data_IF_432767719118
#
_entry.id   IF_432767719118
#
_cell.length_a   1.000
_cell.length_b   1.000
_cell.length_c   1.000
_cell.angle_alpha   90.00
_cell.angle_beta   90.00
_cell.angle_gamma   90.00
#
_symmetry.space_group_name_H-M   'P 1'
#
loop_
_entity.id
_entity.type
_entity.pdbx_description
1 polymer ?
#
# COMPACT_ATOMS: atom_id res chain seq x y z
N UNK A 1 -1.92 -12.42 -5.13
CA UNK A 1 -2.16 -11.57 -4.34
C UNK A 1 -3.19 -12.14 -3.02
N UNK A 2 -2.49 -12.34 -1.87
CA UNK A 2 -3.49 -12.39 -0.39
C UNK A 2 -3.65 -11.13 -0.46
N UNK A 3 -4.21 -10.04 -0.61
CA UNK A 3 -5.23 -8.80 -0.05
C UNK A 3 -5.73 -9.87 1.40
N UNK A 4 -5.71 -8.92 2.49
CA UNK A 4 -6.49 -9.70 3.66
C UNK A 4 -7.96 -10.90 3.57
N UNK A 5 -7.05 -12.08 3.02
CA UNK A 5 -8.41 -12.79 2.20
C UNK A 5 -8.92 -13.66 3.43
N UNK A 6 -10.04 -12.75 3.16
CA UNK A 6 -11.54 -13.70 3.90
C UNK A 6 -10.81 -15.37 3.44
N UNK A 7 -10.79 -16.43 4.53
CA UNK A 7 -10.70 -17.91 3.70
C UNK A 7 -11.92 -18.10 3.25
N UNK A 8 -11.69 -17.82 2.09
CA UNK A 8 -13.06 -17.81 0.94
C UNK A 8 -12.69 -19.18 0.28
N UNK A 9 -12.76 -20.53 0.30
CA UNK A 9 -12.48 -21.86 -0.63
C UNK A 9 -12.41 -21.60 -2.00
N UNK A 10 -13.22 -20.45 -2.11
CA UNK A 10 -13.75 -20.38 -3.67
C UNK A 10 -12.81 -19.10 -4.40
N UNK A 11 -12.62 -19.07 -5.48
CA UNK A 11 -11.56 -17.94 -6.07
C UNK A 11 -12.33 -18.00 -7.39
N UNK A 12 -12.67 -16.78 -8.20
CA UNK A 12 -13.32 -16.53 -8.76
C UNK A 12 -12.03 -16.34 -10.10
N UNK A 13 -12.24 -17.09 -11.26
CA UNK A 13 -11.45 -16.92 -12.11
C UNK A 13 -12.05 -15.13 -12.99
N UNK A 14 -11.31 -14.96 -14.09
CA UNK A 14 -11.14 -14.13 -14.76
C UNK A 14 -12.03 -14.07 -15.61
N UNK A 15 -12.82 -14.75 -16.23
CA UNK A 15 -14.28 -15.00 -17.32
C UNK A 15 -15.42 -14.99 -16.15
N UNK A 16 -15.24 -15.73 -14.92
CA UNK A 16 -16.39 -16.21 -14.04
C UNK A 16 -16.79 -14.72 -13.58
N UNK A 17 -15.84 -13.41 -13.18
CA UNK A 17 -15.79 -12.12 -12.72
C UNK A 17 -16.27 -11.22 -13.60
N UNK A 18 -15.76 -11.32 -14.42
CA UNK A 18 -16.66 -11.09 -16.48
C UNK A 18 -18.03 -11.24 -16.14
N UNK A 19 -18.53 -12.63 -16.50
CA UNK A 19 -19.67 -12.96 -16.27
C UNK A 19 -20.81 -12.25 -14.97
N UNK A 20 -20.10 -12.41 -14.25
CA UNK A 20 -20.54 -11.64 -12.81
C UNK A 20 -21.06 -10.43 -12.75
N UNK A 21 -19.48 -9.48 -13.17
CA UNK A 21 -19.93 -7.89 -13.39
C UNK A 21 -21.13 -7.87 -14.55
N UNK A 22 -21.05 -8.61 -15.91
CA UNK A 22 -22.58 -8.44 -16.84
C UNK A 22 -23.81 -8.52 -16.23
N UNK A 23 -23.96 -9.60 -15.83
CA UNK A 23 -25.56 -9.98 -15.24
C UNK A 23 -25.86 -9.92 -13.95
N UNK A 24 -24.92 -9.69 -13.02
CA UNK A 24 -25.69 -9.21 -11.99
C UNK A 24 -25.40 -7.55 -11.28
N UNK A 25 -26.37 -7.69 -11.03
CA UNK A 25 -26.84 -6.04 -10.53
C UNK A 25 -25.99 -5.37 -9.95
N UNK A 26 -25.17 -4.13 -9.90
CA UNK A 26 -24.72 -3.55 -8.44
C UNK A 26 -25.20 -3.49 -6.94
N UNK A 27 -26.50 -3.82 -6.95
CA UNK A 27 -26.90 -3.85 -5.80
C UNK A 27 -26.81 -5.01 -5.40
N UNK A 28 -26.97 -5.88 -6.31
CA UNK A 28 -26.67 -7.76 -6.06
C UNK A 28 -25.40 -7.97 -5.18
N UNK A 29 -24.46 -7.63 -6.39
CA UNK A 29 -22.76 -7.72 -5.86
C UNK A 29 -22.38 -7.22 -4.47
N UNK A 30 -23.08 -5.77 -4.08
CA UNK A 30 -22.78 -5.32 -2.74
C UNK A 30 -23.61 -6.06 -1.45
N UNK A 31 -24.70 -6.72 -1.42
CA UNK A 31 -25.32 -7.33 -0.91
C UNK A 31 -24.26 -8.68 -1.16
N UNK A 32 -23.69 -9.26 -1.87
CA UNK A 32 -23.25 -10.45 -1.38
C UNK A 32 -21.74 -10.11 -0.77
N UNK A 33 -21.11 -8.86 -1.41
CA UNK A 33 -19.85 -8.60 -0.71
C UNK A 33 -20.16 -8.56 0.63
N UNK A 34 -21.30 -7.68 0.94
CA UNK A 34 -21.99 -7.61 2.30
C UNK A 34 -21.95 -8.86 3.29
N UNK A 35 -22.49 -9.90 2.82
CA UNK A 35 -22.80 -11.23 3.74
C UNK A 35 -21.48 -11.76 3.58
N UNK A 36 -20.34 -11.60 2.66
CA UNK A 36 -19.31 -12.34 2.76
C UNK A 36 -18.23 -11.51 3.70
N UNK A 37 -18.30 -10.39 4.40
CA UNK A 37 -17.92 -9.56 4.55
C UNK A 37 -17.95 -9.66 6.37
N UNK A 38 -19.38 -10.02 6.69
CA UNK A 38 -20.12 -10.12 7.82
C UNK A 38 -19.96 -11.26 8.22
N UNK A 39 -19.89 -12.53 7.33
CA UNK A 39 -19.60 -13.89 7.60
C UNK A 39 -18.29 -13.91 8.26
N UNK A 40 -17.22 -13.53 7.70
CA UNK A 40 -15.50 -13.54 7.74
C UNK A 40 -15.22 -12.38 8.92
N UNK A 41 -15.56 -11.35 8.62
CA UNK A 41 -14.77 -10.09 9.53
C UNK A 41 -15.60 -9.89 10.48
N UNK A 42 -17.14 -10.31 10.29
CA UNK A 42 -17.99 -9.37 11.43
C UNK A 42 -17.96 -7.60 11.28
N UNK A 43 -18.32 -7.09 12.52
CA UNK A 43 -18.27 -5.65 12.80
C UNK A 43 -16.94 -5.12 12.64
N UNK A 44 -15.67 -5.72 12.33
CA UNK A 44 -14.44 -5.45 12.91
C UNK A 44 -14.17 -4.06 11.57
N UNK A 45 -13.59 -3.39 12.69
CA UNK A 45 -12.65 -2.45 11.24
C UNK A 45 -11.66 -2.20 12.28
N UNK A 46 -10.77 -1.78 10.70
CA UNK A 46 -8.99 -2.33 11.27
C UNK A 46 -8.91 -0.81 10.52
N UNK A 47 -8.35 -0.01 11.75
CA UNK A 47 -7.82 1.27 11.14
C UNK A 47 -5.92 1.02 10.86
N UNK A 48 -6.04 2.23 9.85
CA UNK A 48 -4.23 2.61 9.42
C UNK A 48 -4.14 4.00 9.49
N UNK A 49 -3.38 4.95 9.72
CA UNK A 49 -3.23 6.34 9.76
C UNK A 49 -1.65 5.78 8.95
N UNK A 50 -1.40 7.11 8.43
CA UNK A 50 0.17 7.27 7.41
C UNK A 50 0.47 8.89 7.76
N UNK A 51 1.63 8.68 7.98
CA UNK A 51 2.55 9.88 7.97
C UNK A 51 3.19 10.40 6.82
N UNK A 52 3.23 11.25 6.25
CA UNK A 52 3.97 11.39 4.66
C UNK A 52 5.69 12.00 5.74
N UNK A 53 6.26 10.76 5.53
CA UNK A 53 8.01 10.94 5.96
C UNK A 53 8.54 11.46 5.15
N UNK A 54 8.43 12.01 3.82
CA UNK A 54 9.30 12.49 2.98
C UNK A 54 8.50 12.88 2.00
N UNK A 55 8.81 13.96 1.41
CA UNK A 55 7.26 15.00 0.50
C UNK A 55 8.50 15.55 -0.89
N UNK A 56 7.48 15.28 -2.14
CA UNK A 56 7.79 15.95 -3.11
C UNK A 56 9.07 15.50 -3.85
N UNK A 57 9.25 15.89 -4.66
CA UNK A 57 10.19 15.63 -5.62
C UNK A 57 10.37 14.12 -6.00
N UNK A 58 9.64 13.59 -6.46
CA UNK A 58 9.22 12.17 -6.54
C UNK A 58 10.03 11.88 -8.36
N UNK A 59 11.01 11.11 -8.30
CA UNK A 59 11.08 11.19 -9.58
C UNK A 59 10.60 10.22 -10.65
N UNK A 60 9.20 9.58 -10.31
CA UNK A 60 8.27 9.07 -11.39
C UNK A 60 7.33 9.71 -11.33
N UNK A 61 6.81 9.26 -12.89
CA UNK A 61 5.71 10.32 -13.14
C UNK A 61 4.56 9.94 -13.50
N UNK A 62 3.63 9.15 -12.14
CA UNK A 62 2.49 8.24 -12.05
C UNK A 62 1.58 9.60 -12.24
N UNK A 63 0.65 9.69 -12.95
CA UNK A 63 -0.61 10.57 -13.13
C UNK A 63 -1.43 10.79 -12.16
N UNK A 64 -1.32 10.06 -11.70
CA UNK A 64 -2.78 10.28 -10.23
C UNK A 64 -1.59 10.62 -9.00
N UNK A 65 -0.49 11.30 -9.01
CA UNK A 65 0.52 11.26 -7.69
C UNK A 65 0.73 12.68 -7.87
N UNK A 66 0.90 13.39 -6.55
CA UNK A 66 0.94 15.00 -6.49
C UNK A 66 2.69 15.19 -5.93
N UNK A 67 3.01 13.81 -5.74
CA UNK A 67 4.46 14.09 -5.46
C UNK A 67 5.72 14.11 -6.19
N UNK A 68 5.08 13.15 -7.44
CA UNK A 68 6.01 13.76 -8.75
C UNK A 68 6.36 14.81 -9.44
N UNK A 69 8.04 14.90 -9.34
CA UNK A 69 8.48 16.68 -10.12
C UNK A 69 8.14 16.73 -11.44
N UNK A 70 7.65 15.66 -12.19
CA UNK A 70 6.89 15.97 -13.62
C UNK A 70 5.63 17.03 -13.29
N UNK A 71 4.78 16.64 -11.95
CA UNK A 71 3.36 17.83 -12.30
C UNK A 71 3.50 18.70 -11.49
N UNK A 72 2.71 20.14 -11.73
CA UNK A 72 2.86 21.37 -11.14
C UNK A 72 1.72 21.26 -9.61
N UNK A 73 1.76 20.91 -8.48
CA UNK A 73 1.18 20.62 -7.59
C UNK A 73 1.93 21.58 -6.27
N UNK A 74 1.04 22.17 -5.83
CA UNK A 74 1.50 23.25 -4.63
C UNK A 74 1.33 21.88 -2.94
N UNK A 75 2.53 21.38 -3.21
CA UNK A 75 2.41 20.41 -1.70
C UNK A 75 3.72 21.09 -1.21
N UNK A 76 4.17 20.52 0.24
CA UNK A 76 5.34 21.00 0.98
C UNK A 76 6.14 19.96 0.15
N UNK A 77 7.23 20.10 0.45
CA UNK A 77 8.50 19.56 -0.02
C UNK A 77 9.66 19.48 1.19
N UNK A 78 9.64 18.64 1.87
CA UNK A 78 10.85 17.98 2.98
C UNK A 78 11.64 16.78 2.70
N UNK A 79 12.75 16.67 3.02
CA UNK A 79 13.36 15.42 3.22
C UNK A 79 12.97 14.64 4.40
N UNK A 80 13.82 13.34 4.55
CA UNK A 80 12.67 11.99 5.63
C UNK A 80 12.83 13.02 7.08
N UNK A 81 11.95 12.94 7.86
CA UNK A 81 11.18 13.52 8.55
C UNK A 81 12.50 13.06 10.26
N UNK A 82 12.24 13.49 11.19
CA UNK A 82 13.20 13.02 12.36
C UNK A 82 12.50 11.80 13.20
N UNK A 83 13.42 11.42 13.97
CA UNK A 83 12.75 10.42 14.14
C UNK A 83 11.76 10.55 15.81
N UNK A 84 12.40 11.84 16.17
CA UNK A 84 11.04 12.16 17.31
C UNK A 84 9.65 12.89 16.75
N UNK A 85 9.46 13.34 15.41
CA UNK A 85 8.65 13.79 15.01
C UNK A 85 8.00 12.67 14.80
N UNK A 86 8.32 11.75 13.82
CA UNK A 86 7.65 10.01 14.00
C UNK A 86 7.25 9.84 14.84
N UNK A 87 7.67 9.45 16.13
CA UNK A 87 7.62 8.98 17.31
C UNK A 87 6.31 9.60 17.97
N UNK A 88 6.35 10.91 18.00
CA UNK A 88 5.52 11.91 18.41
C UNK A 88 4.10 11.21 17.70
N UNK A 89 4.15 11.46 16.55
CA UNK A 89 3.00 11.27 15.31
C UNK A 89 2.40 9.60 15.88
N UNK A 90 3.30 8.95 15.72
CA UNK A 90 3.17 7.60 15.96
C UNK A 90 2.01 7.24 16.98
N UNK A 91 2.40 8.07 18.51
CA UNK A 91 1.82 8.16 19.47
C UNK A 91 0.63 8.80 19.60
N UNK A 92 0.24 10.38 19.40
CA UNK A 92 -1.01 10.54 18.91
C UNK A 92 -1.96 10.11 18.38
N UNK A 93 -1.67 9.23 16.73
CA UNK A 93 -2.15 8.01 16.50
C UNK A 93 -2.46 7.06 17.34
N UNK A 94 -1.80 6.44 17.98
CA UNK A 94 -2.33 5.80 18.71
C UNK A 94 -2.92 6.08 20.24
N UNK A 95 -3.50 7.21 20.93
CA UNK A 95 -3.78 7.48 21.62
C UNK A 95 -5.32 7.96 21.30
N UNK A 96 -5.96 7.98 19.57
CA UNK A 96 -6.90 8.18 18.89
C UNK A 96 -7.34 6.83 18.56
N UNK A 97 -6.85 5.48 18.74
CA UNK A 97 -7.39 4.11 18.78
C UNK A 97 -6.70 3.84 17.49
N UNK A 98 -6.16 4.15 17.03
CA UNK A 98 -5.61 3.71 15.27
C UNK A 98 -4.53 2.49 15.51
N UNK A 99 -5.18 1.73 14.76
CA UNK A 99 -4.74 0.23 14.75
C UNK A 99 -2.87 0.00 14.43
N UNK A 100 -2.60 0.53 12.96
CA UNK A 100 -1.77 0.50 12.73
C UNK A 100 -0.96 1.89 12.07
N UNK A 101 0.42 2.28 12.16
CA UNK A 101 0.98 3.33 11.73
C UNK A 101 1.88 3.13 10.66
N UNK A 102 1.82 3.77 9.47
CA UNK A 102 3.06 3.62 8.47
C UNK A 102 3.45 5.40 7.83
N UNK A 103 4.61 4.68 8.01
CA UNK A 103 5.83 6.02 7.00
C UNK A 103 5.90 5.33 5.47
N UNK A 104 5.35 6.93 4.88
CA UNK A 104 5.55 6.81 3.26
C UNK A 104 6.22 8.11 3.08
N UNK A 105 7.19 7.36 2.37
CA UNK A 105 7.61 7.98 1.26
C UNK A 105 7.97 8.73 -0.08
N UNK A 106 8.02 9.98 -0.57
CA UNK A 106 8.10 10.02 -2.10
C UNK A 106 8.96 9.10 -2.29
N UNK A 107 9.56 9.37 -3.80
CA UNK A 107 10.49 8.38 -4.57
C UNK A 107 10.14 7.32 -4.75
N UNK A 108 10.85 6.68 -5.77
CA UNK A 108 11.24 5.00 -6.21
C UNK A 108 11.17 4.51 -5.17
N UNK A 109 12.36 4.68 -4.42
CA UNK A 109 12.99 3.42 -3.53
C UNK A 109 13.88 4.51 -2.42
N UNK A 110 14.29 3.66 -1.61
CA UNK A 110 15.27 4.79 -0.17
C UNK A 110 16.60 3.90 -0.48
N UNK A 111 17.61 4.90 -0.61
CA UNK A 111 18.83 4.26 -1.02
C UNK A 111 19.18 3.68 0.82
N UNK A 112 20.69 2.71 0.59
CA UNK A 112 20.51 1.88 2.47
C UNK A 112 20.92 3.03 3.21
N UNK A 113 21.39 4.02 3.35
CA UNK A 113 21.25 4.61 4.63
C UNK A 113 20.08 5.72 5.08
N UNK A 114 18.73 5.80 4.05
CA UNK A 114 17.74 6.19 4.25
C UNK A 114 17.28 4.78 5.01
N UNK A 115 17.04 3.67 4.66
CA UNK A 115 16.48 2.40 4.73
C UNK A 115 16.71 2.24 6.24
N UNK A 116 17.90 2.56 6.44
CA UNK A 116 18.93 2.22 8.13
C UNK A 116 18.57 3.21 9.36
N UNK A 117 17.78 4.50 8.59
CA UNK A 117 17.66 5.39 9.55
C UNK A 117 16.27 5.31 9.81
N UNK A 118 15.36 4.87 8.67
CA UNK A 118 13.52 4.61 8.86
C UNK A 118 13.37 3.49 9.99
N UNK A 119 14.64 2.51 9.26
CA UNK A 119 14.36 0.88 10.26
C UNK A 119 14.54 1.76 11.81
N UNK A 120 15.50 2.76 12.00
CA UNK A 120 15.63 3.06 13.58
C UNK A 120 14.79 3.78 14.03
N UNK A 121 13.70 4.78 12.82
CA UNK A 121 12.43 5.36 13.20
C UNK A 121 11.68 4.20 13.88
N UNK A 122 11.62 3.32 13.27
CA UNK A 122 10.87 2.10 13.70
C UNK A 122 10.57 1.55 14.48
N UNK A 123 12.23 0.49 14.86
CA UNK A 123 12.25 0.21 16.08
C UNK A 123 12.28 1.40 17.35
N UNK A 124 12.31 2.95 17.54
CA UNK A 124 12.27 3.39 18.12
C UNK A 124 10.78 3.64 18.77
N UNK A 125 9.54 3.69 17.72
CA UNK A 125 8.49 3.75 17.49
C UNK A 125 7.21 2.12 18.43
N UNK A 126 8.48 1.07 17.92
CA UNK A 126 8.04 0.00 18.71
C UNK A 126 8.46 -0.30 20.09
N UNK A 127 9.40 0.75 20.62
CA UNK A 127 9.67 0.39 21.74
C UNK A 127 8.55 1.51 22.54
N UNK A 128 8.31 2.21 21.87
CA UNK A 128 8.15 3.42 22.78
C UNK A 128 6.23 3.74 22.74
N UNK A 129 5.70 2.99 21.91
CA UNK A 129 4.40 2.92 20.68
C UNK A 129 3.67 1.68 21.14
N UNK A 130 2.68 1.56 21.59
CA UNK A 130 1.76 0.38 21.29
C UNK A 130 1.09 0.73 20.10
N UNK A 131 1.87 0.48 18.51
CA UNK A 131 0.87 0.34 17.80
C UNK A 131 1.22 -0.61 16.51
N UNK A 132 0.06 -1.05 15.93
CA UNK A 132 0.87 -2.00 14.39
C UNK A 132 2.01 -1.51 13.26
N UNK A 133 3.13 -1.58 13.36
CA UNK A 133 3.73 -0.69 12.07
C UNK A 133 3.72 -1.15 10.75
N UNK A 134 3.41 -0.49 9.96
CA UNK A 134 3.07 -0.62 8.14
C UNK A 134 4.53 0.69 7.54
N UNK A 135 4.45 -0.07 6.58
CA UNK A 135 5.58 1.01 5.59
C UNK A 135 5.16 0.77 3.88
N UNK A 136 5.00 2.30 3.31
CA UNK A 136 5.08 2.77 1.99
C UNK A 136 6.49 3.32 1.56
N UNK A 137 7.24 2.52 0.85
CA UNK A 137 8.65 3.22 0.66
C UNK A 137 8.63 3.39 -0.24
N UNK A 138 8.42 2.78 -1.21
CA UNK A 138 8.31 2.63 -3.08
C UNK A 138 9.19 1.27 -3.09
N UNK A 139 9.76 0.80 -4.19
CA UNK A 139 10.39 0.18 -4.59
C UNK A 139 12.05 -0.95 -4.31
N UNK A 140 12.02 -1.33 -2.60
CA UNK A 140 12.54 -1.92 -2.14
C UNK A 140 13.17 -2.38 -2.55
N UNK A 141 14.61 -2.90 -2.43
CA UNK A 141 14.97 -4.41 -2.21
C UNK A 141 14.99 -5.74 -1.23
N UNK A 142 15.37 -6.47 -1.50
CA UNK A 142 14.93 -7.96 -1.09
C UNK A 142 15.70 -7.78 0.38
N UNK A 143 16.93 -7.31 0.64
CA UNK A 143 17.73 -6.64 1.54
C UNK A 143 16.68 -5.81 2.21
N UNK A 144 16.84 -4.50 1.93
CA UNK A 144 15.71 -3.85 2.32
C UNK A 144 14.66 -3.62 3.12
N UNK A 145 13.93 -4.81 2.52
CA UNK A 145 12.69 -5.38 3.25
C UNK A 145 13.10 -6.43 4.20
N UNK A 146 14.08 -6.97 3.79
CA UNK A 146 14.14 -7.67 5.23
C UNK A 146 14.90 -6.77 6.70
N UNK A 147 15.57 -5.73 6.18
CA UNK A 147 16.04 -5.07 7.26
C UNK A 147 14.47 -4.19 7.78
N UNK A 148 13.79 -3.80 6.95
CA UNK A 148 11.86 -3.69 7.65
C UNK A 148 11.32 -4.40 8.34
N UNK A 149 11.41 -5.78 8.31
CA UNK A 149 11.13 -6.81 8.78
C UNK A 149 11.56 -6.77 10.09
N UNK A 150 12.59 -6.85 10.32
CA UNK A 150 13.82 -6.84 11.53
C UNK A 150 13.38 -5.65 12.39
N UNK A 151 12.89 -4.64 11.58
CA UNK A 151 12.90 -3.80 12.82
C UNK A 151 11.49 -3.45 13.49
N UNK A 152 10.50 -4.30 13.09
CA UNK A 152 9.19 -4.41 13.17
C UNK A 152 8.12 -4.61 12.26
N UNK A 153 8.54 -4.13 11.53
CA UNK A 153 7.49 -3.44 10.36
C UNK A 153 6.74 -5.06 9.81
N UNK A 154 5.58 -4.95 10.05
CA UNK A 154 4.23 -6.31 10.31
C UNK A 154 4.10 -6.18 9.12
N UNK A 155 3.91 -4.88 7.71
CA UNK A 155 3.09 -4.64 6.51
C UNK A 155 3.80 -4.20 6.17
N UNK A 156 4.09 -4.56 4.52
CA UNK A 156 4.35 -3.61 3.57
C UNK A 156 3.44 -2.82 2.24
N UNK A 157 3.08 -1.92 2.35
CA UNK A 157 1.96 -1.05 1.04
C UNK A 157 2.91 -1.14 -0.29
N UNK A 158 2.69 -1.34 -0.73
CA UNK A 158 2.82 -1.14 -2.42
C UNK A 158 1.91 -1.45 -3.51
N UNK A 159 0.87 -0.38 -3.81
CA UNK A 159 -0.23 -0.48 -4.76
C UNK A 159 0.05 -1.13 -6.37
N UNK A 160 -0.62 -1.82 -6.59
CA UNK A 160 -0.46 -1.87 -8.11
C UNK A 160 -0.99 -1.19 -8.89
N UNK A 161 -1.85 0.04 -8.47
CA UNK A 161 -2.50 1.41 -8.95
C UNK A 161 -3.84 0.96 -10.06
N UNK A 162 -3.27 -0.03 -10.70
CA UNK A 162 -4.54 -0.31 -11.82
C UNK A 162 -4.00 -1.36 -12.58
N UNK A 163 -4.82 -2.08 -13.70
CA UNK A 163 -4.51 -3.08 -14.39
C UNK A 163 -2.97 -3.23 -15.15
N UNK A 164 -2.09 -4.18 -15.24
CA UNK A 164 -0.97 -4.34 -16.12
C UNK A 164 -1.27 -3.96 -17.31
N UNK A 165 -2.02 -4.31 -17.96
CA UNK A 165 -2.26 -3.96 -19.41
C UNK A 165 -2.54 -2.30 -19.39
N UNK A 166 -2.87 -1.37 -18.31
CA UNK A 166 -3.76 0.05 -18.27
C UNK A 166 -2.26 0.73 -17.59
N UNK A 167 -1.66 -0.27 -17.06
CA UNK A 167 -0.18 0.66 -16.27
C UNK A 167 0.42 1.80 -17.17
N UNK A 168 1.11 1.16 -18.25
CA UNK A 168 1.64 2.09 -19.41
C UNK A 168 1.17 3.25 -19.64
N UNK A 169 -0.16 3.74 -19.60
CA UNK A 169 -1.20 4.84 -19.67
C UNK A 169 -1.03 5.83 -18.96
N UNK A 170 -0.67 5.18 -17.75
CA UNK A 170 -0.92 6.06 -16.30
C UNK A 170 1.01 6.41 -15.86
N UNK A 171 1.54 6.04 -15.94
CA UNK A 171 3.26 5.86 -15.34
C UNK A 171 4.36 4.97 -16.70
N UNK A 172 5.09 5.81 -17.09
CA UNK A 172 6.64 5.29 -18.02
C UNK A 172 7.73 4.78 -16.89
N UNK A 173 7.78 5.47 -15.89
CA UNK A 173 9.24 5.41 -15.21
C UNK A 173 9.34 4.18 -14.53
N UNK A 174 8.21 3.48 -14.11
CA UNK A 174 8.42 2.01 -13.52
C UNK A 174 7.17 1.18 -14.11
N UNK A 175 7.74 -0.15 -13.99
CA UNK A 175 6.02 -1.15 -14.78
C UNK A 175 5.81 -1.79 -13.47
N UNK A 176 4.81 -2.57 -13.89
CA UNK A 176 3.84 -3.86 -12.78
C UNK A 176 4.69 -4.63 -12.75
N UNK A 177 5.72 -4.90 -13.32
CA UNK A 177 6.36 -6.42 -12.99
C UNK A 177 7.06 -6.18 -11.88
N UNK A 178 7.71 -4.79 -11.78
CA UNK A 178 8.72 -4.38 -10.55
C UNK A 178 8.07 -4.27 -9.29
N UNK A 179 6.68 -3.64 -9.20
CA UNK A 179 5.77 -4.10 -8.46
C UNK A 179 5.36 -5.00 -7.56
N UNK A 180 5.21 -6.23 -8.49
CA UNK A 180 4.65 -7.55 -8.35
C UNK A 180 6.33 -8.30 -7.49
N UNK A 181 7.33 -8.28 -8.36
CA UNK A 181 8.67 -8.53 -7.71
C UNK A 181 8.93 -7.77 -6.19
N UNK A 182 8.73 -6.49 -6.15
CA UNK A 182 8.47 -6.04 -4.68
C UNK A 182 7.71 -6.50 -3.92
N UNK A 183 6.52 -6.69 -4.30
CA UNK A 183 5.32 -7.57 -3.09
C UNK A 183 6.14 -8.87 -2.79
N UNK A 184 6.67 -9.76 -3.86
CA UNK A 184 7.34 -11.08 -3.51
C UNK A 184 7.99 -11.09 -3.02
N UNK A 185 8.94 -9.92 -3.07
CA UNK A 185 10.51 -10.10 -2.07
C UNK A 185 9.76 -9.41 -0.37
N UNK A 186 8.68 -9.15 -0.44
CA UNK A 186 8.07 -8.32 0.68
C UNK A 186 7.55 -9.44 1.73
N UNK A 187 6.77 -10.64 0.82
CA UNK A 187 6.29 -11.98 1.05
C UNK A 187 7.53 -12.32 1.94
N UNK A 188 8.59 -12.80 0.87
CA UNK A 188 9.65 -13.95 1.34
C UNK A 188 10.33 -13.25 2.57
N UNK A 189 10.42 -11.84 2.19
CA UNK A 189 10.90 -11.28 4.20
C UNK A 189 9.83 -11.44 5.35
N UNK A 190 8.99 -11.65 5.16
CA UNK A 190 7.98 -12.57 6.09
C UNK A 190 6.52 -11.05 6.44
N UNK A 191 6.78 -9.96 5.47
CA UNK A 191 5.72 -9.08 5.49
C UNK A 191 4.54 -9.11 5.44
N UNK A 192 3.22 -8.79 5.56
CA UNK A 192 2.05 -8.98 5.08
C UNK A 192 2.21 -8.15 4.20
N UNK A 193 1.14 -8.36 2.81
CA UNK A 193 1.02 -7.19 1.93
C UNK A 193 -0.28 -6.36 2.05
N UNK A 194 0.13 -4.95 1.94
CA UNK A 194 -1.20 -4.30 1.79
C UNK A 194 -0.73 -3.66 0.42
N UNK A 195 -2.59 -4.06 -0.37
CA UNK A 195 -2.12 -3.54 -1.75
C UNK A 195 -3.58 -3.13 -2.47
N UNK A 196 -3.19 -1.97 -3.36
CA UNK A 196 -4.51 -1.90 -3.60
C UNK A 196 -4.36 -1.17 -5.23
N UNK A 197 -5.53 -0.42 -5.80
CA UNK A 197 -5.72 0.50 -6.59
C UNK A 197 -6.30 1.72 -6.88
N UNK A 198 -6.41 2.20 -7.87
CA UNK A 198 -7.95 3.58 -7.66
C UNK A 198 -8.64 3.21 -9.55
N UNK A 199 -9.53 2.75 -8.50
CA UNK A 199 -10.90 2.97 -9.95
C UNK A 199 -11.24 4.24 -10.52
N UNK A 200 -10.86 4.16 -12.07
CA UNK A 200 -11.79 5.74 -12.44
C UNK A 200 -10.80 6.38 -13.41
N UNK A 201 -9.64 5.99 -13.28
CA UNK A 201 -8.62 6.57 -14.08
C UNK A 201 -8.41 6.39 -15.40
N UNK A 202 -9.71 6.09 -16.14
CA UNK A 202 -9.80 5.63 -18.00
C UNK A 202 -9.76 3.99 -18.21
N UNK A 203 -9.59 3.20 -16.79
CA UNK A 203 -9.58 1.57 -17.43
C UNK A 203 -10.85 1.30 -17.82
N UNK A 204 -11.11 0.24 -18.26
CA UNK A 204 -12.11 -0.54 -19.21
C UNK A 204 -12.47 -1.35 -17.88
N UNK A 205 -14.16 -1.75 -17.68
CA UNK A 205 -14.22 -2.78 -16.88
C UNK A 205 -13.62 -3.97 -16.99
N UNK A 206 -12.86 -4.84 -18.41
CA UNK A 206 -12.11 -5.43 -17.93
C UNK A 206 -10.65 -5.67 -17.71
N UNK A 207 -10.51 -4.35 -17.62
CA UNK A 207 -9.11 -4.41 -17.04
C UNK A 207 -9.25 -3.91 -15.69
N UNK A 208 -10.71 -3.62 -15.10
CA UNK A 208 -10.99 -3.80 -13.35
C UNK A 208 -10.85 -5.15 -13.02
N UNK A 209 -11.14 -5.95 -13.61
CA UNK A 209 -11.42 -7.42 -13.58
C UNK A 209 -10.34 -8.06 -13.31
N UNK A 210 -8.82 -7.80 -14.32
CA UNK A 210 -7.62 -8.27 -14.31
C UNK A 210 -6.46 -7.55 -13.38
N UNK A 211 -7.05 -5.99 -12.50
CA UNK A 211 -6.31 -5.68 -11.54
C UNK A 211 -7.41 -6.62 -10.58
N UNK A 212 -8.46 -7.00 -10.23
CA UNK A 212 -8.65 -7.84 -8.46
C UNK A 212 -8.07 -9.08 -9.05
#
# INVERSE_FOLDING_TARGET
>A
VQTCALPICYRLGYDEALELMRTTSPGELYELAHRLRTRYQGKRIDTCSIMNARSGRCSEDCKWCAQSKFHKTDIDVYPLVGETEAVQEAAHNASKGVGRFSLVTSGRTLTDAETDRVCAIYRRIGREVPIRLCASLGLLTREQLVKLRESGVEHYHCNMETAPSYFSKLCSTHTPEEKIRTIEWAKEAGLKICSGGIIGMGESAEQRIEFA
#
